data_IF_277112379515
#
_entry.id   IF_277112379515
#
_cell.length_a   1.000
_cell.length_b   1.000
_cell.length_c   1.000
_cell.angle_alpha   90.00
_cell.angle_beta   90.00
_cell.angle_gamma   90.00
#
_symmetry.space_group_name_H-M   'P 1'
#
loop_
_entity.id
_entity.type
_entity.pdbx_description
1 polymer ?
#
# COMPACT_ATOMS: atom_id res chain seq x y z
N UNK A 1 2.37 -16.85 0.62
CA UNK A 1 1.40 -15.74 0.57
C UNK A 1 1.50 -14.68 1.77
N UNK A 2 2.10 -13.55 1.98
CA UNK A 2 2.76 -12.83 3.12
C UNK A 2 1.20 -11.99 3.19
N UNK A 3 0.88 -11.81 4.40
CA UNK A 3 -0.70 -11.34 4.75
C UNK A 3 -0.16 -9.72 5.97
N UNK A 4 -0.35 -9.26 5.57
CA UNK A 4 -0.53 -7.53 6.72
C UNK A 4 -1.34 -6.67 7.00
N UNK A 5 -1.96 -6.74 7.88
CA UNK A 5 -2.92 -6.47 8.97
C UNK A 5 -2.51 -5.30 9.46
N UNK A 6 -3.61 -3.78 9.15
CA UNK A 6 -3.14 -2.76 9.62
C UNK A 6 -4.49 -2.47 10.38
N UNK A 7 -4.44 -1.63 11.33
CA UNK A 7 -5.41 -0.86 12.19
C UNK A 7 -5.56 0.58 11.89
N UNK A 8 -5.97 1.25 11.52
CA UNK A 8 -6.84 2.18 11.47
C UNK A 8 -7.71 3.49 12.12
N UNK A 9 -7.93 2.21 13.13
CA UNK A 9 -8.62 3.16 14.19
C UNK A 9 -8.38 4.39 15.21
N UNK A 10 -6.96 5.01 14.48
CA UNK A 10 -6.17 5.32 15.53
C UNK A 10 -5.24 6.72 14.88
N UNK A 11 -5.57 6.18 13.37
CA UNK A 11 -4.80 7.40 12.12
C UNK A 11 -5.37 8.96 11.77
N UNK A 12 -4.42 9.34 12.41
CA UNK A 12 -4.96 11.13 12.78
C UNK A 12 -4.24 11.66 11.30
N UNK A 13 -3.66 11.46 10.92
CA UNK A 13 -2.50 11.99 10.02
C UNK A 13 -2.35 11.21 8.95
N UNK A 14 -2.05 11.53 7.18
CA UNK A 14 -1.60 10.44 6.39
C UNK A 14 -0.42 9.76 6.94
N UNK A 15 0.69 10.52 7.81
CA UNK A 15 1.56 9.83 8.18
C UNK A 15 1.75 8.74 8.74
N UNK A 16 0.39 9.26 9.46
CA UNK A 16 0.35 7.50 10.58
C UNK A 16 -0.54 6.42 9.75
N UNK A 17 -1.15 6.33 8.34
CA UNK A 17 -0.77 5.65 7.85
C UNK A 17 0.30 4.95 7.24
N UNK A 18 1.57 5.74 6.46
CA UNK A 18 2.81 5.43 5.82
C UNK A 18 3.32 4.49 6.93
N UNK A 19 3.92 5.05 8.70
CA UNK A 19 3.95 4.50 9.53
C UNK A 19 3.43 2.97 9.84
N UNK A 20 2.67 2.79 9.55
CA UNK A 20 1.33 1.48 9.40
C UNK A 20 2.07 0.72 8.60
N UNK A 21 2.08 1.44 7.46
CA UNK A 21 2.19 0.62 6.38
C UNK A 21 3.77 -0.22 6.31
N UNK A 22 4.44 0.75 6.07
CA UNK A 22 5.68 0.94 6.26
C UNK A 22 6.81 -0.11 7.00
N UNK A 23 6.46 0.15 8.06
CA UNK A 23 6.43 -0.60 9.39
C UNK A 23 6.15 -2.47 9.41
N UNK A 24 5.43 -2.42 8.60
CA UNK A 24 4.53 -3.86 8.75
C UNK A 24 5.42 -4.51 7.25
N UNK A 25 5.22 -3.71 6.30
CA UNK A 25 6.62 -4.29 5.38
C UNK A 25 8.19 -4.61 5.29
N UNK A 26 8.46 -4.31 6.98
CA UNK A 26 10.19 -4.23 6.65
C UNK A 26 10.48 -3.23 6.08
N UNK A 27 10.42 -2.23 5.42
CA UNK A 27 11.07 -0.74 4.96
C UNK A 27 11.56 -0.40 6.03
N UNK A 28 12.52 -0.10 5.88
CA UNK A 28 13.73 0.76 6.54
C UNK A 28 13.09 2.28 6.64
N UNK A 29 13.82 2.71 8.07
CA UNK A 29 13.09 4.55 8.29
C UNK A 29 13.82 5.44 7.47
N UNK A 30 14.53 4.60 6.03
CA UNK A 30 14.98 6.01 5.16
C UNK A 30 14.11 5.44 3.87
N UNK A 31 13.20 4.57 4.19
CA UNK A 31 12.29 4.76 3.21
C UNK A 31 11.19 6.10 2.93
N UNK A 32 11.08 6.87 1.83
CA UNK A 32 10.71 8.22 2.03
C UNK A 32 8.24 7.86 1.96
N UNK A 33 7.93 8.79 3.23
CA UNK A 33 6.55 8.54 2.87
C UNK A 33 5.98 9.48 1.83
N UNK A 34 6.10 8.58 0.51
CA UNK A 34 5.62 9.14 -0.81
C UNK A 34 5.16 8.18 -1.53
N UNK A 35 4.29 8.37 -2.08
CA UNK A 35 3.18 7.52 -3.56
C UNK A 35 4.37 7.32 -4.39
N UNK A 36 5.65 7.46 -5.14
CA UNK A 36 6.25 7.20 -6.18
C UNK A 36 7.10 6.00 -5.63
N UNK A 37 7.61 6.48 -4.11
CA UNK A 37 8.15 5.62 -3.44
C UNK A 37 7.93 4.30 -2.81
N UNK A 38 6.73 4.32 -2.38
CA UNK A 38 6.30 2.83 -2.59
C UNK A 38 6.06 2.44 -3.74
N UNK A 39 5.72 3.01 -4.63
CA UNK A 39 5.48 2.15 -6.31
C UNK A 39 6.79 1.27 -6.53
N UNK A 40 8.03 2.79 -6.53
CA UNK A 40 9.22 2.12 -6.95
C UNK A 40 9.45 0.71 -5.78
N UNK A 41 9.68 0.64 -4.43
CA UNK A 41 9.29 -0.27 -3.67
C UNK A 41 8.36 -1.74 -3.64
N UNK A 42 7.43 -1.23 -4.37
CA UNK A 42 6.75 -2.75 -4.22
C UNK A 42 6.40 -3.25 -5.46
N UNK A 43 6.52 -2.47 -6.48
CA UNK A 43 6.57 -2.75 -7.93
C UNK A 43 7.66 -2.96 -8.42
N UNK A 44 8.47 -1.92 -8.57
CA UNK A 44 9.37 -2.00 -9.49
C UNK A 44 11.12 -2.69 -8.94
N UNK A 45 10.85 -2.73 -7.70
CA UNK A 45 11.41 -4.67 -6.83
C UNK A 45 13.04 -4.08 -6.42
N UNK A 46 13.04 -3.52 -5.77
CA UNK A 46 14.49 -3.10 -4.98
C UNK A 46 14.55 -2.86 -3.54
N UNK A 47 13.04 -3.26 -2.31
CA UNK A 47 13.70 -3.04 -1.06
C UNK A 47 12.42 -3.44 0.05
N UNK A 48 11.83 -4.06 -0.51
CA UNK A 48 10.61 -4.68 0.66
C UNK A 48 10.69 -6.37 0.57
N UNK A 49 11.56 -6.34 1.49
CA UNK A 49 11.56 -7.99 2.31
C UNK A 49 10.62 -9.12 2.26
N UNK A 50 9.59 -7.92 1.91
CA UNK A 50 7.96 -9.07 1.87
C UNK A 50 7.85 -9.70 0.64
N UNK A 51 7.96 -11.03 0.53
CA UNK A 51 8.19 -11.78 -0.52
C UNK A 51 6.59 -11.74 -0.84
N UNK A 52 6.47 -11.46 -2.92
CA UNK A 52 5.46 -11.61 -3.24
C UNK A 52 5.23 -13.12 -3.21
N UNK A 53 3.91 -13.76 -3.36
CA UNK A 53 2.98 -12.66 -3.22
C UNK A 53 2.26 -12.03 -1.73
N UNK A 54 1.83 -10.71 -2.15
CA UNK A 54 1.26 -9.61 -1.09
C UNK A 54 0.06 -9.63 -0.74
N UNK A 55 -0.52 -9.86 0.08
CA UNK A 55 -1.98 -8.56 0.47
C UNK A 55 -1.81 -8.14 1.97
N UNK A 56 -2.55 -6.85 1.62
CA UNK A 56 -2.68 -6.12 2.85
C UNK A 56 -4.35 -6.42 3.03
N UNK A 57 -4.05 -5.88 4.52
CA UNK A 57 -5.91 -5.83 4.96
C UNK A 57 -5.68 -4.44 5.69
N UNK A 58 -6.50 -3.69 5.63
CA UNK A 58 -6.32 -2.13 6.80
C UNK A 58 -7.84 -2.34 6.96
N UNK A 59 -8.27 -2.40 8.63
CA UNK A 59 -9.50 -2.54 9.71
C UNK A 59 -9.87 -1.10 10.15
N UNK A 60 -10.98 -1.06 10.02
CA UNK A 60 -11.67 0.45 11.20
C UNK A 60 -11.42 1.59 10.03
N UNK A 61 -11.15 1.50 9.08
CA UNK A 61 -11.13 2.87 8.45
C UNK A 61 -12.21 4.10 8.60
N UNK A 62 -13.39 3.03 8.87
CA UNK A 62 -14.82 4.09 9.75
C UNK A 62 -14.60 5.13 10.80
N UNK A 63 -13.45 4.55 11.62
CA UNK A 63 -12.65 5.85 13.00
C UNK A 63 -11.74 6.81 12.23
N UNK A 64 -10.80 6.38 11.49
CA UNK A 64 -9.92 7.26 10.61
C UNK A 64 -9.99 8.67 10.57
N UNK A 65 -9.07 9.17 10.42
CA UNK A 65 -9.23 10.81 10.17
C UNK A 65 -9.80 11.00 8.29
N UNK A 66 -10.25 11.65 8.06
CA UNK A 66 -10.54 11.78 6.77
C UNK A 66 -9.71 11.90 5.81
N UNK A 67 -8.16 12.75 6.24
CA UNK A 67 -7.27 12.94 5.53
C UNK A 67 -6.36 11.69 5.47
N UNK A 68 -5.97 10.86 6.50
CA UNK A 68 -5.96 9.58 6.26
C UNK A 68 -6.48 8.55 5.53
N UNK A 69 -7.66 8.23 5.22
CA UNK A 69 -8.40 7.65 4.34
C UNK A 69 -7.80 7.92 2.93
N UNK A 70 -8.46 9.89 2.74
CA UNK A 70 -8.04 9.93 1.34
C UNK A 70 -6.25 9.57 1.39
N UNK A 71 -5.45 9.55 1.93
CA UNK A 71 -4.13 9.25 1.18
C UNK A 71 -4.24 7.76 0.90
N UNK A 72 -4.76 6.79 1.85
CA UNK A 72 -4.92 5.44 1.83
C UNK A 72 -5.48 5.33 0.42
N UNK A 73 -6.34 5.90 0.31
CA UNK A 73 -6.95 6.19 -1.59
C UNK A 73 -6.23 6.33 -2.39
N UNK A 74 -5.53 7.11 -2.10
CA UNK A 74 -4.49 7.38 -3.35
C UNK A 74 -3.59 6.68 -3.75
N UNK A 75 -3.00 6.36 -2.08
CA UNK A 75 -1.60 4.94 -2.46
C UNK A 75 -2.47 3.79 -2.83
N UNK A 76 -3.40 3.22 -2.53
CA UNK A 76 -4.37 1.95 -3.11
C UNK A 76 -4.37 2.28 -4.48
N UNK A 77 -5.23 3.17 -5.47
CA UNK A 77 -4.97 3.86 -6.44
C UNK A 77 -3.99 3.51 -7.22
N UNK A 78 -3.40 4.42 -6.80
CA UNK A 78 -1.72 4.64 -7.77
C UNK A 78 -0.90 3.10 -7.81
N UNK A 79 -1.00 2.20 -6.54
CA UNK A 79 -0.59 0.83 -6.68
C UNK A 79 -1.46 -0.21 -7.60
N UNK A 80 -2.87 0.68 -8.08
CA UNK A 80 -3.85 -0.33 -8.42
C UNK A 80 -3.13 -0.20 -9.75
N UNK A 81 -2.81 0.92 -10.43
CA UNK A 81 -2.23 1.10 -11.84
C UNK A 81 -1.07 0.53 -12.23
N UNK A 82 -0.73 0.06 -11.63
CA UNK A 82 1.01 -0.99 -11.72
C UNK A 82 0.81 -2.45 -11.59
N UNK A 83 -1.40 -2.83 -11.26
CA UNK A 83 -1.43 -4.22 -11.24
C UNK A 83 -2.09 -4.45 -10.08
N UNK A 84 -1.69 -4.09 -9.26
CA UNK A 84 -2.29 -4.60 -7.86
C UNK A 84 -3.76 -4.63 -7.69
N UNK A 85 -4.57 -5.23 -7.14
CA UNK A 85 -5.95 -4.88 -6.68
C UNK A 85 -6.26 -4.67 -5.51
N UNK A 86 -6.99 -3.84 -5.59
CA UNK A 86 -7.35 -2.57 -4.25
C UNK A 86 -8.89 -3.27 -4.34
N UNK A 87 -9.02 -3.16 -3.09
CA UNK A 87 -10.32 -3.15 -2.24
C UNK A 87 -11.06 -2.04 -1.62
N UNK A 88 -11.56 -1.41 -1.77
CA UNK A 88 -12.28 -0.47 -0.75
C UNK A 88 -13.81 0.04 -0.23
N UNK A 89 -13.96 0.03 0.83
CA UNK A 89 -14.88 0.03 1.41
C UNK A 89 -15.28 1.16 2.69
N UNK A 90 -16.47 1.15 2.87
CA UNK A 90 -16.60 2.38 4.01
C UNK A 90 -16.02 1.95 6.06
N UNK A 91 -15.14 1.30 5.72
CA UNK A 91 -14.39 0.63 7.36
C UNK A 91 -13.55 -0.18 6.95
N UNK A 92 -12.90 -1.30 5.63
CA UNK A 92 -12.31 -1.65 5.16
C UNK A 92 -10.94 -1.64 3.89
N UNK A 93 -10.47 -1.84 3.80
CA UNK A 93 -9.78 -1.78 2.43
C UNK A 93 -8.97 -3.18 1.95
N UNK A 94 -8.48 -3.80 1.48
CA UNK A 94 -7.59 -4.73 0.62
C UNK A 94 -6.68 -4.34 -0.31
N UNK A 95 -5.24 -4.82 -0.15
CA UNK A 95 -4.36 -4.62 -1.34
C UNK A 95 -3.75 -5.79 -1.65
N UNK A 96 -4.08 -6.64 -3.12
CA UNK A 96 -3.30 -7.62 -3.23
C UNK A 96 -2.54 -7.63 -4.90
N UNK A 97 -1.06 -7.89 -3.99
CA UNK A 97 -0.01 -7.77 -5.12
C UNK A 97 0.19 -9.58 -5.40
N UNK A 98 0.35 -9.93 -6.98
CA UNK A 98 0.63 -10.95 -7.12
C UNK A 98 1.77 -11.73 -7.44
N UNK A 99 2.11 -12.84 -7.50
CA UNK A 99 3.72 -12.82 -7.61
C UNK A 99 3.44 -13.11 -9.28
N UNK A 100 3.36 -12.49 -10.04
CA UNK A 100 3.47 -12.42 -11.62
C UNK A 100 2.71 -11.10 -11.77
N UNK A 101 3.21 -10.15 -11.55
CA UNK A 101 2.67 -8.49 -12.12
C UNK A 101 3.28 -8.44 -13.52
N UNK A 102 2.04 -8.58 -14.56
CA UNK A 102 2.75 -8.15 -15.91
C UNK A 102 3.23 -7.26 -15.68
N UNK A 103 4.65 -6.95 -15.97
CA UNK A 103 5.29 -5.54 -16.23
C UNK A 103 4.71 -5.16 -17.38
N UNK A 104 3.78 -4.47 -17.36
CA UNK A 104 3.49 -3.65 -18.26
C UNK A 104 4.72 -2.63 -19.02
N UNK A 105 5.67 -2.83 -19.74
CA UNK A 105 6.80 -1.97 -20.49
C UNK A 105 5.99 -1.81 -21.52
N UNK A 106 5.08 -0.89 -21.47
CA UNK A 106 4.40 -0.02 -22.93
C UNK A 106 5.52 1.29 -22.68
N UNK A 107 6.62 0.99 -23.12
CA UNK A 107 7.31 0.67 -24.19
C UNK A 107 6.28 1.11 -25.48
N UNK A 108 5.87 2.43 -25.92
CA UNK A 108 5.02 3.12 -26.64
C UNK A 108 4.45 3.66 -26.93
N UNK A 109 5.74 4.84 -27.81
CA UNK A 109 6.16 5.75 -28.64
C UNK A 109 6.24 6.85 -28.17
#
# INVERSE_FOLDING_TARGET
MNVVELDARHWNTPADFYNAFLRRLGASDWHGESIPALVNSMIVGDNIEGALPLRVIVTGLSKTSEAAFDELIKVFSALGQYGAVAHITADRASLELADHMPVFLDGGC
#
